data_IF_982312998567
#
_entry.id   IF_982312998567
#
_cell.length_a   1.000
_cell.length_b   1.000
_cell.length_c   1.000
_cell.angle_alpha   90.00
_cell.angle_beta   90.00
_cell.angle_gamma   90.00
#
_symmetry.space_group_name_H-M   'P 1'
#
loop_
_entity.id
_entity.type
_entity.pdbx_description
1 polymer ?
#
# COMPACT_ATOMS: atom_id res chain seq x y z
N UNK A 1 -4.57 24.97 -8.78
CA UNK A 1 -4.28 24.81 -7.26
C UNK A 1 -2.57 25.88 -7.35
N UNK A 2 -2.80 26.59 -5.84
CA UNK A 2 -1.88 27.24 -5.85
C UNK A 2 -1.21 26.69 -4.22
N UNK A 3 0.06 26.61 -4.10
CA UNK A 3 1.11 26.20 -3.25
C UNK A 3 1.11 27.36 -2.53
N UNK A 4 1.19 27.71 -1.16
CA UNK A 4 1.55 28.58 -0.38
C UNK A 4 2.16 28.03 0.90
N UNK A 5 3.97 27.52 1.02
CA UNK A 5 4.78 27.26 2.30
C UNK A 5 4.46 25.84 2.65
N UNK A 6 5.88 25.19 2.56
CA UNK A 6 6.05 24.15 3.26
C UNK A 6 6.77 24.12 4.82
N UNK A 7 6.03 23.71 5.97
CA UNK A 7 7.15 23.54 7.11
C UNK A 7 6.86 21.95 7.43
N UNK A 8 7.89 21.51 7.43
CA UNK A 8 8.14 20.02 8.12
C UNK A 8 7.18 18.91 8.18
N UNK A 9 7.57 18.30 7.00
CA UNK A 9 7.43 17.15 6.56
C UNK A 9 5.61 16.27 6.33
N UNK A 10 4.75 16.97 6.24
CA UNK A 10 3.65 16.81 6.06
C UNK A 10 2.75 17.21 4.73
N UNK A 11 2.59 16.26 3.83
CA UNK A 11 2.11 17.31 2.32
C UNK A 11 0.34 17.13 2.79
N UNK A 12 -0.21 18.24 3.35
CA UNK A 12 -1.69 18.56 3.45
C UNK A 12 -2.40 19.34 2.26
N UNK A 13 -3.50 19.02 1.39
CA UNK A 13 -4.15 19.50 0.77
C UNK A 13 -4.85 20.12 0.98
N UNK A 14 -5.38 21.53 0.75
CA UNK A 14 -6.59 22.50 1.14
C UNK A 14 -7.34 22.72 -0.09
N UNK A 15 -8.31 22.71 -0.07
CA UNK A 15 -9.66 23.11 -1.07
C UNK A 15 -10.02 24.64 -0.55
N UNK A 16 -10.22 25.72 -1.45
CA UNK A 16 -10.54 26.99 -0.91
C UNK A 16 -11.63 26.77 -0.30
N UNK A 17 -11.66 27.37 1.30
CA UNK A 17 -12.58 28.31 1.61
C UNK A 17 -12.07 29.00 2.43
N UNK A 18 -13.22 30.39 2.75
CA UNK A 18 -12.26 31.84 3.62
C UNK A 18 -11.89 31.36 5.06
N UNK A 19 -11.48 33.32 5.26
CA UNK A 19 -10.57 33.60 6.16
C UNK A 19 -10.99 33.07 7.48
N UNK A 20 -9.61 32.68 8.83
CA UNK A 20 -9.48 33.08 9.71
C UNK A 20 -9.24 32.22 10.98
N UNK A 21 -8.17 31.81 11.15
CA UNK A 21 -7.25 31.01 12.40
C UNK A 21 -5.96 31.05 11.96
N UNK A 22 -5.78 31.30 13.42
CA UNK A 22 -3.58 31.71 13.37
C UNK A 22 -3.43 31.00 14.56
N UNK A 23 -2.26 29.74 14.35
CA UNK A 23 -1.91 29.32 15.05
C UNK A 23 -0.53 29.15 15.28
N UNK A 24 -0.01 29.06 16.32
CA UNK A 24 1.88 29.23 17.12
C UNK A 24 2.87 28.45 16.77
N UNK A 25 3.68 28.97 16.17
CA UNK A 25 5.08 28.18 16.02
C UNK A 25 5.88 27.76 16.98
N UNK A 26 6.00 26.13 16.61
CA UNK A 26 7.48 26.00 17.51
C UNK A 26 8.19 24.83 16.56
N UNK A 27 9.77 25.25 16.63
CA UNK A 27 10.77 24.37 16.07
C UNK A 27 11.11 22.65 16.10
N UNK A 28 11.43 22.23 15.19
CA UNK A 28 12.18 20.87 15.38
C UNK A 28 13.16 20.72 14.27
N UNK A 29 14.88 20.79 14.32
CA UNK A 29 15.87 20.82 13.65
C UNK A 29 15.82 19.70 12.76
N UNK A 30 16.88 20.23 11.65
CA UNK A 30 17.48 19.38 10.91
C UNK A 30 18.06 18.15 11.09
N UNK A 31 17.25 17.39 10.00
CA UNK A 31 18.39 15.87 9.93
C UNK A 31 18.14 15.70 8.48
N UNK A 32 19.36 15.42 7.66
CA UNK A 32 19.79 14.71 6.23
C UNK A 32 19.49 12.93 6.27
N UNK A 33 18.56 12.83 6.08
CA UNK A 33 18.06 11.44 5.59
C UNK A 33 17.38 10.70 4.12
N UNK A 34 17.12 9.85 3.61
CA UNK A 34 16.14 9.22 2.71
C UNK A 34 14.70 9.16 3.25
N UNK A 35 13.84 10.20 3.25
CA UNK A 35 12.59 9.81 3.28
C UNK A 35 11.84 8.57 3.13
N UNK A 36 11.28 7.72 3.60
CA UNK A 36 10.43 6.82 3.32
C UNK A 36 8.56 7.04 3.00
N UNK A 37 8.09 7.12 2.17
CA UNK A 37 6.83 7.80 1.96
C UNK A 37 5.53 5.99 1.74
N UNK A 38 5.77 5.58 2.54
CA UNK A 38 4.52 4.57 1.77
C UNK A 38 2.72 4.74 1.62
N UNK A 39 2.35 4.46 0.37
CA UNK A 39 1.31 5.10 0.57
C UNK A 39 0.11 4.09 0.66
N UNK A 40 -0.13 3.92 2.53
CA UNK A 40 -1.02 3.25 2.83
C UNK A 40 -2.57 4.14 2.60
N UNK A 41 -3.15 4.52 1.77
CA UNK A 41 -4.68 5.18 1.75
C UNK A 41 -5.31 3.87 2.34
N UNK A 42 -5.53 4.54 3.43
CA UNK A 42 -7.02 4.42 4.29
C UNK A 42 -8.20 4.15 3.15
N UNK A 43 -8.96 3.35 3.09
CA UNK A 43 -10.37 3.46 2.36
C UNK A 43 -11.19 4.30 2.99
N UNK A 44 -11.04 5.35 2.38
CA UNK A 44 -12.57 6.02 2.68
C UNK A 44 -13.60 5.67 1.95
N UNK A 45 -15.00 5.24 2.18
CA UNK A 45 -15.79 5.44 1.06
C UNK A 45 -16.52 6.72 1.04
N UNK A 46 -16.41 7.09 -0.34
CA UNK A 46 -16.79 8.66 -0.79
C UNK A 46 -18.17 8.24 -1.08
N UNK A 47 -19.26 9.20 -0.43
CA UNK A 47 -20.24 9.70 -0.69
C UNK A 47 -20.28 10.36 -2.26
N UNK A 48 -20.81 10.34 -2.98
CA UNK A 48 -20.92 10.89 -4.11
C UNK A 48 -21.79 12.35 -4.51
N UNK A 49 -21.99 13.10 -3.23
CA UNK A 49 -22.66 14.18 -3.04
C UNK A 49 -21.87 15.22 -2.64
N UNK A 50 -20.84 15.07 -1.68
CA UNK A 50 -20.42 15.99 -0.72
C UNK A 50 -18.68 16.00 -0.62
N UNK A 51 -17.96 16.81 -1.29
CA UNK A 51 -16.42 16.46 -1.05
C UNK A 51 -16.15 17.40 0.06
N UNK A 52 -16.06 16.75 1.39
CA UNK A 52 -15.24 17.05 2.41
C UNK A 52 -14.42 16.10 2.86
N UNK A 53 -13.50 16.31 3.06
CA UNK A 53 -12.09 15.19 3.66
C UNK A 53 -11.77 15.77 5.11
N UNK A 54 -12.06 15.06 6.17
CA UNK A 54 -11.94 15.55 7.40
C UNK A 54 -11.03 14.08 7.90
N UNK A 55 -9.66 14.44 7.96
CA UNK A 55 -8.70 13.57 8.53
C UNK A 55 -8.58 14.24 10.28
N UNK A 56 -8.47 13.23 11.17
CA UNK A 56 -8.35 13.78 12.33
C UNK A 56 -7.58 12.09 12.86
N UNK A 57 -6.25 12.42 12.86
CA UNK A 57 -5.87 11.34 14.05
C UNK A 57 -6.00 11.40 15.25
N UNK A 58 -6.05 10.35 16.20
CA UNK A 58 -6.09 10.28 17.43
C UNK A 58 -4.76 10.16 17.90
N UNK A 59 -4.31 11.29 18.54
CA UNK A 59 -2.99 11.39 19.44
C UNK A 59 -3.49 10.62 20.36
N UNK A 60 -2.42 9.28 20.56
CA UNK A 60 -2.91 8.56 21.87
C UNK A 60 -1.71 8.86 22.65
N UNK A 61 -2.17 10.03 23.81
CA UNK A 61 -1.42 10.21 25.23
C UNK A 61 -0.82 8.58 25.77
N UNK A 62 0.41 8.36 25.62
CA UNK A 62 0.97 7.85 26.88
C UNK A 62 2.47 7.68 26.76
N UNK A 63 2.92 8.83 26.92
CA UNK A 63 4.33 8.73 27.53
C UNK A 63 4.38 7.93 28.75
N UNK A 64 5.48 6.61 28.05
CA UNK A 64 6.35 6.31 28.72
C UNK A 64 7.69 6.77 28.36
N UNK A 65 7.79 7.51 29.45
CA UNK A 65 9.43 7.57 29.45
C UNK A 65 9.99 6.51 30.31
N UNK A 66 10.82 6.11 28.67
CA UNK A 66 11.91 5.03 29.53
C UNK A 66 13.16 6.27 29.24
N UNK A 67 13.94 6.07 30.73
CA UNK A 67 14.96 7.01 31.07
C UNK A 67 16.01 6.00 30.20
N UNK A 68 16.96 6.42 28.95
CA UNK A 68 18.00 5.98 28.82
C UNK A 68 18.99 6.00 29.52
N UNK A 69 19.15 4.80 30.14
CA UNK A 69 20.73 4.98 31.09
C UNK A 69 21.95 4.72 29.50
N UNK A 70 22.56 6.46 29.93
CA UNK A 70 23.76 6.69 28.83
C UNK A 70 25.47 5.83 29.19
N UNK A 71 25.53 4.92 30.63
CA UNK A 71 26.42 4.50 30.85
C UNK A 71 26.70 2.99 30.23
N UNK A 72 26.75 2.61 28.85
CA UNK A 72 27.46 1.23 28.42
C UNK A 72 28.14 1.26 26.86
N UNK A 73 29.60 0.99 27.18
CA UNK A 73 30.10 0.69 25.67
C UNK A 73 29.71 0.19 24.69
N UNK A 74 29.36 0.55 23.98
CA UNK A 74 29.07 0.10 22.62
C UNK A 74 29.88 -0.09 21.29
N UNK A 75 30.54 -1.54 20.94
CA UNK A 75 31.95 -1.62 19.78
C UNK A 75 31.22 -0.42 18.84
N UNK A 76 31.86 0.29 18.71
CA UNK A 76 31.83 0.87 17.43
C UNK A 76 32.78 0.45 16.29
N UNK A 77 31.62 -0.35 15.36
CA UNK A 77 32.20 -0.96 13.80
C UNK A 77 32.64 0.48 12.63
N UNK A 78 34.20 0.66 12.87
CA UNK A 78 34.60 0.96 11.79
C UNK A 78 33.84 0.40 10.12
N UNK A 79 33.14 1.28 9.63
CA UNK A 79 32.87 1.17 7.90
C UNK A 79 34.04 1.14 7.50
N UNK A 80 34.93 -0.03 6.90
CA UNK A 80 35.71 -0.30 5.89
C UNK A 80 35.18 -0.33 4.54
N UNK A 81 35.33 0.50 4.02
CA UNK A 81 35.38 0.30 2.31
C UNK A 81 35.00 -1.20 2.04
N UNK A 82 33.89 -1.21 1.30
CA UNK A 82 34.10 -2.98 1.09
C UNK A 82 34.10 -2.82 -0.91
N UNK A 83 35.45 -3.29 -1.03
CA UNK A 83 35.97 -3.54 -2.57
C UNK A 83 35.29 -4.92 -2.89
N UNK A 84 35.42 -5.01 -4.55
CA UNK A 84 33.90 -5.71 -4.70
C UNK A 84 34.54 -7.48 -5.06
N UNK A 85 35.45 -7.76 -4.25
CA UNK A 85 36.04 -8.80 -4.60
C UNK A 85 36.00 -9.97 -3.31
N UNK A 86 35.32 -9.32 -1.95
CA UNK A 86 35.70 -10.16 -0.93
C UNK A 86 33.57 -10.25 -0.62
N UNK A 87 32.91 -10.72 -1.33
CA UNK A 87 31.78 -11.25 -0.96
C UNK A 87 31.94 -12.61 -0.87
N UNK A 88 31.83 -12.83 0.58
CA UNK A 88 32.43 -14.21 0.89
C UNK A 88 30.67 -14.88 -0.27
N UNK A 89 31.77 -16.37 -0.82
CA UNK A 89 30.67 -16.97 -1.76
C UNK A 89 30.13 -18.53 -1.09
N UNK A 90 30.61 -18.28 0.16
CA UNK A 90 30.19 -19.40 0.98
C UNK A 90 28.43 -19.27 1.40
N UNK A 91 27.79 -18.15 1.05
CA UNK A 91 26.04 -18.15 1.01
C UNK A 91 25.76 -18.71 -0.14
N UNK A 92 26.49 -18.61 -1.15
CA UNK A 92 25.64 -18.77 -2.39
C UNK A 92 26.01 -20.48 -2.50
N UNK A 93 26.28 -21.13 -1.83
CA UNK A 93 26.67 -22.53 -1.56
C UNK A 93 25.21 -23.21 -1.27
N UNK A 94 25.02 -22.61 -0.20
CA UNK A 94 23.77 -22.81 0.51
C UNK A 94 22.20 -23.02 -0.10
N UNK A 95 22.23 -21.90 -1.42
CA UNK A 95 20.77 -21.80 -1.61
C UNK A 95 21.11 -23.07 -3.51
N UNK A 96 22.24 -23.43 -3.61
CA UNK A 96 22.61 -24.75 -4.59
C UNK A 96 21.69 -26.39 -3.66
N UNK A 97 22.07 -26.57 -2.43
CA UNK A 97 21.57 -27.69 -1.93
C UNK A 97 20.16 -27.70 -0.99
N UNK A 98 19.74 -26.18 -1.57
CA UNK A 98 18.16 -26.43 -0.98
C UNK A 98 17.26 -26.62 -2.66
N UNK A 99 17.88 -26.58 -3.61
CA UNK A 99 17.21 -26.58 -5.32
C UNK A 99 16.86 -28.50 -5.28
N UNK A 100 17.49 -29.45 -4.13
CA UNK A 100 17.30 -30.50 -4.64
C UNK A 100 16.55 -31.22 -3.29
N UNK A 101 15.87 -30.43 -2.16
CA UNK A 101 15.03 -30.44 -1.88
C UNK A 101 13.33 -30.23 -2.22
N UNK A 102 13.45 -29.52 -2.83
CA UNK A 102 11.85 -28.83 -3.49
C UNK A 102 11.57 -29.40 -4.74
N UNK A 103 11.14 -30.83 -5.08
CA UNK A 103 10.33 -30.95 -6.24
C UNK A 103 8.98 -30.54 -6.24
N UNK A 104 9.17 -29.08 -5.96
CA UNK A 104 7.77 -28.41 -6.71
C UNK A 104 7.90 -27.94 -7.86
N UNK A 105 6.78 -28.71 -8.84
CA UNK A 105 6.71 -28.19 -9.94
C UNK A 105 6.02 -27.18 -10.20
N UNK A 106 6.21 -25.79 -10.45
CA UNK A 106 5.69 -24.47 -11.01
C UNK A 106 4.20 -24.45 -11.52
N UNK A 107 4.27 -25.95 -12.23
CA UNK A 107 3.34 -25.90 -13.07
C UNK A 107 1.86 -26.69 -13.46
N UNK A 108 2.00 -26.82 -11.79
CA UNK A 108 0.43 -27.59 -11.77
C UNK A 108 -0.80 -26.23 -10.69
N UNK A 109 -0.57 -24.64 -11.28
CA UNK A 109 -1.68 -24.19 -10.79
C UNK A 109 -3.19 -24.57 -11.59
N UNK A 110 -4.15 -25.59 -11.67
CA UNK A 110 -5.32 -25.59 -12.03
C UNK A 110 -6.36 -24.45 -11.53
N UNK A 111 -6.39 -23.73 -12.48
CA UNK A 111 -7.34 -22.25 -12.71
C UNK A 111 -8.26 -22.29 -11.58
N UNK A 112 -7.84 -21.43 -10.34
CA UNK A 112 -8.82 -21.46 -9.44
C UNK A 112 -10.20 -20.21 -9.86
N UNK A 113 -11.59 -20.55 -9.61
CA UNK A 113 -12.61 -19.83 -10.44
C UNK A 113 -12.54 -18.58 -9.84
N UNK A 114 -12.69 -17.36 -10.28
CA UNK A 114 -13.05 -16.50 -9.72
C UNK A 114 -13.99 -15.89 -8.61
N UNK A 115 -13.32 -15.37 -7.33
CA UNK A 115 -14.44 -15.02 -6.34
C UNK A 115 -14.98 -14.31 -6.13
N UNK A 116 -16.68 -15.20 -6.02
CA UNK A 116 -18.02 -13.79 -6.30
C UNK A 116 -17.97 -13.54 -4.41
N UNK A 117 -18.58 -12.04 -4.97
CA UNK A 117 -18.56 -11.33 -3.30
C UNK A 117 -20.58 -10.79 -4.38
N UNK A 118 -21.06 -11.82 -4.23
CA UNK A 118 -22.75 -11.42 -4.46
C UNK A 118 -23.12 -11.65 -3.03
N UNK A 119 -23.67 -10.29 -3.27
CA UNK A 119 -24.82 -10.43 -1.73
C UNK A 119 -23.71 -9.81 -0.81
N UNK A 120 -22.53 -10.16 -0.59
CA UNK A 120 -21.40 -9.22 0.60
C UNK A 120 -22.47 -7.91 0.78
N UNK A 121 -22.39 -7.47 1.87
CA UNK A 121 -22.34 -6.67 2.14
C UNK A 121 -21.07 -5.36 3.00
N UNK A 122 -21.17 -4.16 3.33
CA UNK A 122 -20.09 -3.44 3.95
C UNK A 122 -20.56 -2.71 4.47
N UNK A 123 -20.43 -2.82 5.75
CA UNK A 123 -21.16 -1.94 7.14
C UNK A 123 -20.25 -1.31 7.88
N UNK A 124 -20.60 -0.42 8.14
CA UNK A 124 -19.88 0.64 9.16
C UNK A 124 -20.28 0.31 10.32
N UNK A 125 -19.35 0.24 11.31
CA UNK A 125 -20.07 -0.19 12.51
C UNK A 125 -19.28 0.21 13.77
N UNK A 126 -20.18 1.21 14.85
CA UNK A 126 -20.10 2.35 15.56
C UNK A 126 -19.79 1.72 16.81
N UNK A 127 -18.32 1.70 17.65
CA UNK A 127 -18.54 1.09 18.66
C UNK A 127 -18.35 2.53 19.63
N UNK A 128 -18.97 2.40 20.66
CA UNK A 128 -19.02 2.93 22.40
C UNK A 128 -18.11 2.81 23.40
N UNK A 129 -17.68 1.31 23.11
CA UNK A 129 -17.15 0.42 24.54
C UNK A 129 -15.87 -0.28 23.75
N UNK A 130 -14.90 -0.40 24.68
CA UNK A 130 -13.46 -1.33 24.64
C UNK A 130 -14.27 -2.71 23.88
N UNK A 131 -14.88 -3.14 25.00
CA UNK A 131 -15.72 -4.51 25.29
C UNK A 131 -16.47 -4.76 23.81
N UNK A 132 -17.01 -4.13 23.04
CA UNK A 132 -17.68 -3.92 21.34
C UNK A 132 -16.96 -4.83 20.93
N UNK A 133 -15.76 -4.47 20.85
CA UNK A 133 -14.68 -4.89 19.47
C UNK A 133 -14.25 -6.72 19.79
N UNK A 134 -14.54 -6.81 21.20
CA UNK A 134 -14.24 -8.48 21.25
C UNK A 134 -15.43 -9.19 20.42
N UNK A 135 -16.62 -8.77 20.43
CA UNK A 135 -17.99 -9.58 19.79
C UNK A 135 -17.47 -9.49 18.06
N UNK A 136 -17.13 -7.85 17.36
CA UNK A 136 -16.52 -8.19 16.15
C UNK A 136 -15.41 -9.16 15.65
N UNK A 137 -14.37 -9.31 16.87
CA UNK A 137 -13.36 -10.55 16.56
C UNK A 137 -13.96 -11.73 16.94
N UNK A 138 -14.84 -12.10 17.72
CA UNK A 138 -15.84 -13.39 17.85
C UNK A 138 -16.23 -13.55 16.56
N UNK A 139 -16.85 -12.94 15.83
CA UNK A 139 -17.99 -13.02 14.47
C UNK A 139 -16.70 -13.11 13.52
N UNK A 140 -15.56 -12.29 13.75
CA UNK A 140 -14.40 -13.01 12.56
C UNK A 140 -13.82 -14.04 12.59
N UNK A 141 -13.87 -14.94 13.60
CA UNK A 141 -13.25 -16.18 13.94
C UNK A 141 -13.97 -17.20 13.80
N UNK A 142 -15.43 -16.92 13.47
CA UNK A 142 -16.51 -17.72 12.90
C UNK A 142 -16.35 -17.32 11.36
N UNK A 143 -15.80 -16.64 10.82
CA UNK A 143 -15.85 -16.63 9.68
C UNK A 143 -17.44 -15.79 9.16
N UNK A 144 -17.81 -15.17 10.01
CA UNK A 144 -19.54 -14.84 9.96
C UNK A 144 -19.22 -13.43 8.94
N UNK A 145 -18.13 -12.45 9.20
CA UNK A 145 -17.71 -10.90 8.95
C UNK A 145 -16.23 -11.23 8.72
N UNK A 146 -15.55 -10.14 7.84
CA UNK A 146 -14.21 -10.00 7.75
C UNK A 146 -13.92 -8.32 8.02
N UNK A 147 -12.52 -7.82 8.76
CA UNK A 147 -12.37 -6.20 8.73
C UNK A 147 -11.72 -6.01 8.04
N UNK A 148 -12.25 -4.76 7.73
CA UNK A 148 -11.62 -4.00 6.87
C UNK A 148 -10.41 -3.03 6.66
N UNK A 149 -11.14 -1.91 8.12
CA UNK A 149 -10.47 -1.39 8.33
C UNK A 149 -11.10 -0.09 9.36
N UNK A 150 -10.90 0.99 10.00
CA UNK A 150 -11.15 2.04 11.00
C UNK A 150 -10.44 1.93 12.30
N UNK A 151 -11.11 2.78 13.45
CA UNK A 151 -10.55 2.67 14.30
C UNK A 151 -11.40 2.38 15.53
N UNK A 152 -11.03 2.97 16.94
CA UNK A 152 -11.89 2.33 18.18
C UNK A 152 -12.93 2.70 17.87
N UNK A 153 -13.92 4.23 17.33
CA UNK A 153 -15.26 3.95 17.43
C UNK A 153 -15.51 3.99 16.39
N UNK A 154 -15.16 3.22 15.19
CA UNK A 154 -15.84 3.02 14.24
C UNK A 154 -15.14 1.71 13.10
N UNK A 155 -15.91 1.06 12.87
CA UNK A 155 -15.13 -0.01 12.00
C UNK A 155 -15.95 -0.28 10.52
N UNK A 156 -15.14 -0.87 9.59
CA UNK A 156 -16.33 -1.16 8.70
C UNK A 156 -15.79 -2.90 8.67
N UNK A 157 -16.66 -3.42 8.56
CA UNK A 157 -16.87 -5.03 8.33
C UNK A 157 -17.41 -5.58 6.82
N UNK A 158 -17.01 -6.98 6.36
CA UNK A 158 -18.05 -7.11 5.51
C UNK A 158 -18.28 -8.86 6.06
N UNK A 159 -19.39 -8.28 5.79
CA UNK A 159 -20.65 -9.44 6.36
C UNK A 159 -21.23 -10.41 5.12
N UNK A 160 -20.83 -11.36 5.66
CA UNK A 160 -21.31 -13.11 4.43
C UNK A 160 -23.25 -11.99 4.26
N UNK A 161 -23.54 -13.01 2.91
CA UNK A 161 -24.71 -12.80 2.70
C UNK A 161 -25.83 -13.96 3.64
N UNK A 162 -24.97 -15.29 4.15
CA UNK A 162 -25.81 -15.60 4.55
C UNK A 162 -25.43 -15.65 6.16
N UNK A 163 -25.04 -14.77 6.56
CA UNK A 163 -24.65 -14.36 8.03
C UNK A 163 -25.43 -12.83 8.24
N UNK A 164 -26.26 -12.18 7.25
CA UNK A 164 -26.75 -11.18 7.07
C UNK A 164 -27.39 -10.64 8.53
N UNK A 165 -29.01 -11.63 8.64
CA UNK A 165 -29.27 -12.16 9.91
C UNK A 165 -28.92 -12.21 10.92
N UNK A 166 -28.06 -12.95 11.02
CA UNK A 166 -27.08 -13.28 12.35
C UNK A 166 -26.44 -11.79 13.11
N UNK A 167 -25.89 -11.90 12.04
CA UNK A 167 -24.97 -10.56 12.52
C UNK A 167 -25.61 -9.17 12.92
N UNK A 168 -26.85 -8.80 12.03
CA UNK A 168 -27.42 -7.88 12.16
C UNK A 168 -28.32 -8.04 14.01
N UNK A 169 -28.94 -9.41 14.57
CA UNK A 169 -29.39 -9.53 15.27
C UNK A 169 -28.11 -9.73 16.81
N UNK A 170 -26.88 -9.81 16.39
CA UNK A 170 -25.66 -9.77 17.48
C UNK A 170 -25.19 -8.43 17.36
N UNK A 171 -25.49 -7.90 16.81
CA UNK A 171 -25.14 -5.94 16.60
C UNK A 171 -26.23 -5.26 17.85
N UNK A 172 -27.47 -5.47 17.56
CA UNK A 172 -28.39 -5.24 18.22
C UNK A 172 -28.84 -5.67 19.42
N UNK A 173 -28.57 -6.60 19.68
CA UNK A 173 -28.46 -7.16 20.99
C UNK A 173 -27.42 -6.84 22.53
N UNK A 174 -26.37 -6.17 21.41
CA UNK A 174 -25.67 -5.58 21.86
C UNK A 174 -25.31 -3.82 22.08
N UNK A 175 -26.52 -3.61 21.57
CA UNK A 175 -26.34 -2.07 21.10
C UNK A 175 -25.46 -1.99 20.73
N UNK A 176 -24.77 -2.42 19.56
CA UNK A 176 -24.02 -1.96 18.59
C UNK A 176 -24.63 -1.23 17.38
N UNK A 177 -25.01 0.41 17.23
CA UNK A 177 -25.44 0.90 15.72
C UNK A 177 -24.52 0.09 14.39
N UNK A 178 -24.76 0.18 13.40
CA UNK A 178 -24.38 -0.31 12.52
C UNK A 178 -25.36 1.18 11.19
N UNK A 179 -24.38 0.87 9.80
CA UNK A 179 -24.86 1.16 8.84
C UNK A 179 -24.50 0.38 7.85
N UNK A 180 -25.49 0.10 6.57
CA UNK A 180 -25.01 -0.49 5.48
C UNK A 180 -24.55 0.05 4.54
N UNK A 181 -23.27 0.38 4.20
CA UNK A 181 -22.43 1.05 2.98
C UNK A 181 -22.32 0.38 1.92
N UNK A 182 -22.22 -0.49 2.21
CA UNK A 182 -22.82 -1.12 0.39
C UNK A 182 -23.36 -2.34 0.66
N UNK A 183 -24.25 -2.93 -0.10
CA UNK A 183 -25.65 -3.46 -0.16
C UNK A 183 -25.27 -4.71 -1.02
N UNK A 184 -24.08 -4.56 -2.34
CA UNK A 184 -23.33 -5.72 -3.01
C UNK A 184 -22.29 -5.04 -3.39
N UNK A 185 -21.49 -5.94 -2.65
CA UNK A 185 -20.21 -5.79 -3.20
C UNK A 185 -19.78 -6.35 -4.72
N UNK A 186 -20.50 -7.39 -5.06
CA UNK A 186 -19.96 -7.96 -5.90
C UNK A 186 -20.60 -6.85 -7.42
N UNK A 187 -21.47 -6.20 -7.10
CA UNK A 187 -22.13 -4.59 -7.76
C UNK A 187 -21.08 -3.54 -7.86
N UNK A 188 -20.63 -3.17 -6.89
CA UNK A 188 -19.58 -2.42 -6.72
C UNK A 188 -17.95 -2.75 -7.45
N UNK A 189 -17.31 -3.75 -7.17
CA UNK A 189 -16.47 -4.91 -7.95
C UNK A 189 -17.04 -4.61 -9.97
N UNK A 190 -18.24 -4.82 -10.40
CA UNK A 190 -18.66 -4.99 -11.50
C UNK A 190 -18.44 -3.62 -12.18
N UNK A 191 -18.72 -2.71 -11.36
CA UNK A 191 -18.76 -1.20 -11.77
C UNK A 191 -17.68 -0.52 -11.51
N UNK A 192 -16.18 -1.20 -10.85
CA UNK A 192 -15.52 -0.46 -10.46
C UNK A 192 -14.56 0.46 -11.73
N UNK A 193 -14.58 -0.24 -12.46
CA UNK A 193 -13.86 -0.05 -13.94
C UNK A 193 -14.99 0.66 -15.07
N UNK A 194 -14.74 1.91 -15.52
CA UNK A 194 -15.80 2.47 -16.74
C UNK A 194 -16.00 1.34 -18.08
N UNK A 195 -16.98 1.36 -18.28
CA UNK A 195 -17.25 0.73 -19.75
C UNK A 195 -16.69 1.24 -20.64
N UNK A 196 -15.40 0.73 -21.20
CA UNK A 196 -14.61 1.33 -22.15
C UNK A 196 -14.41 2.96 -22.42
N UNK A 197 -13.01 3.25 -22.75
CA UNK A 197 -12.72 4.20 -23.27
C UNK A 197 -10.81 3.94 -23.52
N UNK A 198 -11.40 3.22 -25.12
CA UNK A 198 -10.50 2.71 -25.96
C UNK A 198 -9.75 3.59 -26.60
N UNK A 199 -10.16 5.18 -26.67
CA UNK A 199 -8.98 6.08 -27.85
C UNK A 199 -7.85 6.12 -26.82
N UNK A 200 -7.12 5.66 -27.74
CA UNK A 200 -5.77 5.40 -27.55
C UNK A 200 -4.63 6.44 -28.36
N UNK A 201 -5.42 7.18 -29.37
CA UNK A 201 -5.20 8.28 -30.05
C UNK A 201 -4.61 9.56 -29.80
N UNK A 202 -5.02 10.00 -28.25
CA UNK A 202 -4.68 11.60 -27.60
C UNK A 202 -3.15 10.86 -26.35
N UNK A 203 -2.86 9.44 -26.13
CA UNK A 203 -1.86 9.07 -25.46
C UNK A 203 -0.59 8.84 -26.04
N UNK A 204 0.09 9.38 -26.79
CA UNK A 204 1.31 9.10 -27.99
C UNK A 204 1.73 7.62 -27.86
N UNK A 205 0.45 6.39 -27.99
CA UNK A 205 1.11 5.06 -27.73
C UNK A 205 0.88 4.03 -26.78
N UNK A 206 0.50 4.61 -25.43
CA UNK A 206 0.67 3.89 -24.10
C UNK A 206 -0.85 4.02 -23.82
N UNK A 207 -1.61 2.32 -22.74
CA UNK A 207 -2.63 2.47 -22.65
C UNK A 207 -3.08 3.02 -21.56
N UNK A 208 -2.51 3.63 -20.65
CA UNK A 208 -2.31 3.40 -19.45
C UNK A 208 -3.24 4.95 -19.26
N UNK A 209 -4.49 5.48 -18.28
CA UNK A 209 -5.28 6.52 -18.04
C UNK A 209 -5.76 6.19 -16.69
N UNK A 210 -6.17 7.50 -16.55
CA UNK A 210 -6.17 7.82 -14.38
C UNK A 210 -8.23 7.61 -14.39
N UNK A 211 -8.39 7.62 -15.65
CA UNK A 211 -9.99 7.00 -15.46
C UNK A 211 -10.36 5.42 -15.02
N UNK A 212 -9.37 4.54 -15.34
CA UNK A 212 -9.60 2.98 -14.80
C UNK A 212 -8.54 2.52 -14.10
N UNK A 213 -8.40 1.46 -13.12
CA UNK A 213 -7.43 0.50 -12.64
C UNK A 213 -6.96 -0.66 -13.72
N UNK A 214 -5.63 -0.47 -13.90
CA UNK A 214 -4.88 -1.35 -14.61
C UNK A 214 -4.22 -2.25 -14.35
N UNK A 215 -4.14 -3.35 -15.24
CA UNK A 215 -3.68 -4.52 -14.72
C UNK A 215 -1.76 -4.00 -14.94
N UNK A 216 -1.05 -5.25 -14.11
CA UNK A 216 0.81 -4.39 -14.29
C UNK A 216 1.19 -4.74 -15.63
N UNK A 217 0.75 -4.71 -16.30
CA UNK A 217 1.13 -5.10 -17.87
C UNK A 217 0.77 -3.96 -18.46
N UNK A 218 -0.05 -2.88 -18.33
CA UNK A 218 -0.38 -1.66 -18.58
C UNK A 218 0.47 -0.80 -18.31
N UNK A 219 0.80 -1.16 -16.87
CA UNK A 219 1.51 -0.28 -15.94
C UNK A 219 2.66 0.03 -16.12
N UNK A 220 3.09 -0.99 -16.46
CA UNK A 220 4.92 -1.60 -16.76
C UNK A 220 5.31 -1.00 -18.43
N UNK A 221 4.35 -1.50 -18.87
CA UNK A 221 4.21 -0.54 -20.43
C UNK A 221 4.10 1.16 -20.29
N UNK A 222 3.38 1.84 -19.62
CA UNK A 222 3.56 3.41 -19.32
C UNK A 222 4.97 3.86 -18.51
N UNK A 223 5.53 2.69 -18.18
CA UNK A 223 7.21 3.03 -17.31
C UNK A 223 8.15 3.16 -18.28
N UNK A 224 7.92 1.97 -19.23
CA UNK A 224 8.48 2.29 -20.42
C UNK A 224 8.79 3.06 -21.88
N UNK A 225 7.34 3.31 -21.50
CA UNK A 225 6.97 4.54 -22.37
C UNK A 225 7.32 5.85 -21.85
N UNK A 226 7.43 5.82 -20.65
CA UNK A 226 8.47 7.42 -20.27
C UNK A 226 9.79 7.52 -20.12
N UNK A 227 10.42 5.85 -20.61
CA UNK A 227 12.03 6.68 -20.36
C UNK A 227 12.01 6.34 -21.81
N UNK A 228 11.46 6.49 -22.87
CA UNK A 228 11.35 6.34 -24.39
C UNK A 228 10.84 7.94 -24.43
N UNK A 229 10.28 8.36 -24.15
CA UNK A 229 9.87 9.66 -24.50
C UNK A 229 10.90 10.96 -23.79
N UNK A 230 11.05 10.53 -22.47
CA UNK A 230 11.96 11.41 -20.99
C UNK A 230 13.28 10.81 -21.33
N UNK A 231 13.77 10.12 -22.09
CA UNK A 231 15.65 9.80 -21.62
C UNK A 231 15.76 10.11 -21.24
N UNK A 232 16.24 11.85 -20.71
CA UNK A 232 17.25 12.44 -19.90
C UNK A 232 17.36 12.28 -18.48
N UNK A 233 15.59 11.70 -18.19
CA UNK A 233 14.62 12.17 -17.02
C UNK A 233 14.26 10.86 -16.47
N UNK A 234 14.01 10.18 -16.92
CA UNK A 234 13.20 8.82 -16.77
C UNK A 234 14.52 7.59 -16.94
N UNK A 235 14.25 6.40 -15.87
CA UNK A 235 15.08 5.16 -16.74
C UNK A 235 14.19 4.17 -15.55
N UNK A 236 14.22 3.09 -15.94
CA UNK A 236 13.49 2.12 -15.20
C UNK A 236 14.58 0.60 -14.82
N UNK A 237 14.06 0.28 -13.61
CA UNK A 237 15.30 -0.54 -12.99
C UNK A 237 14.29 -1.70 -12.81
N UNK A 238 14.53 -3.52 -12.63
CA UNK A 238 14.12 -4.55 -12.29
C UNK A 238 14.79 -4.53 -10.42
N UNK A 239 14.16 -4.35 -9.10
CA UNK A 239 14.83 -4.19 -8.12
C UNK A 239 14.59 -5.43 -7.15
N UNK A 240 14.36 -6.27 -8.28
CA UNK A 240 13.72 -7.85 -8.07
C UNK A 240 12.29 -8.69 -8.40
N UNK A 241 12.67 -9.90 -7.99
CA UNK A 241 11.35 -11.16 -8.73
C UNK A 241 10.62 -11.35 -7.74
N UNK A 242 9.45 -11.50 -7.82
CA UNK A 242 8.06 -11.96 -6.83
C UNK A 242 8.35 -12.97 -6.80
N UNK A 243 7.71 -13.79 -5.40
CA UNK A 243 7.22 -15.15 -5.81
C UNK A 243 7.15 -15.83 -6.95
N UNK A 244 6.19 -16.01 -7.49
CA UNK A 244 5.92 -16.24 -9.04
C UNK A 244 6.79 -15.67 -10.48
N UNK A 245 7.73 -15.33 -9.99
CA UNK A 245 8.97 -14.68 -10.79
C UNK A 245 8.46 -13.55 -12.05
N UNK A 246 7.48 -12.37 -11.26
CA UNK A 246 7.64 -11.55 -11.79
C UNK A 246 8.33 -10.24 -11.31
N UNK A 247 9.21 -9.41 -12.61
CA UNK A 247 9.72 -8.25 -12.26
C UNK A 247 8.78 -7.16 -11.29
N UNK A 248 9.95 -6.67 -10.27
CA UNK A 248 8.85 -5.74 -9.23
C UNK A 248 10.10 -4.71 -9.87
N UNK A 249 8.80 -3.44 -10.58
CA UNK A 249 9.85 -2.26 -11.49
C UNK A 249 9.70 -1.21 -10.53
N UNK A 250 10.74 -0.51 -10.95
CA UNK A 250 11.05 1.06 -10.09
C UNK A 250 11.46 1.60 -10.87
N UNK A 251 10.53 3.08 -11.37
CA UNK A 251 11.31 4.11 -12.24
C UNK A 251 11.73 4.91 -11.41
N UNK A 252 12.68 5.79 -12.02
CA UNK A 252 13.96 6.68 -11.49
C UNK A 252 13.64 7.95 -12.08
N UNK A 253 13.14 9.28 -11.65
CA UNK A 253 13.26 10.03 -12.34
C UNK A 253 13.90 11.55 -11.88
N UNK A 254 14.97 11.91 -12.37
CA UNK A 254 16.46 12.69 -12.15
C UNK A 254 16.78 13.73 -12.96
N UNK A 255 17.12 14.82 -12.90
CA UNK A 255 17.93 15.56 -13.68
C UNK A 255 19.41 15.26 -13.53
N UNK A 256 19.91 14.38 -12.87
CA UNK A 256 21.21 13.82 -12.73
C UNK A 256 22.66 14.57 -12.40
N UNK A 257 22.01 15.72 -11.48
CA UNK A 257 22.71 16.62 -10.71
C UNK A 257 23.26 15.80 -9.18
N UNK A 258 24.54 15.70 -9.10
CA UNK A 258 25.01 15.15 -8.01
C UNK A 258 24.57 16.02 -6.85
N UNK A 259 23.98 15.43 -5.87
CA UNK A 259 23.46 16.23 -4.18
C UNK A 259 22.13 16.18 -4.21
N UNK A 260 21.67 15.77 -5.13
CA UNK A 260 20.00 15.82 -4.93
C UNK A 260 19.65 14.46 -4.03
N UNK A 261 18.51 15.44 -3.55
CA UNK A 261 17.97 14.06 -2.44
C UNK A 261 17.01 13.08 -2.62
N UNK A 262 16.91 12.12 -2.16
CA UNK A 262 16.23 10.82 -2.09
C UNK A 262 14.96 10.64 -1.82
N UNK A 263 14.32 10.16 -2.28
CA UNK A 263 12.45 10.21 -2.44
C UNK A 263 11.69 8.86 -3.19
N UNK A 264 11.83 7.84 -1.65
CA UNK A 264 11.33 6.42 -2.05
C UNK A 264 9.91 6.63 -2.25
N UNK A 265 8.94 6.26 -3.17
CA UNK A 265 7.25 6.15 -2.92
C UNK A 265 7.48 4.79 -4.07
N UNK A 266 6.03 3.82 -3.14
CA UNK A 266 5.64 2.48 -3.25
C UNK A 266 4.40 2.71 -3.14
N UNK A 267 3.60 1.85 -4.23
CA UNK A 267 2.07 2.08 -4.11
C UNK A 267 2.03 -0.20 -4.33
N UNK A 268 0.60 -0.25 -4.35
CA UNK A 268 0.38 -1.71 -4.01
C UNK A 268 0.80 -3.03 -3.49
N UNK A 269 1.61 -2.13 -2.27
CA UNK A 269 2.06 -3.03 -1.25
C UNK A 269 0.97 -4.40 -0.52
N UNK A 270 -0.11 -3.66 -0.37
CA UNK A 270 -1.67 -4.88 -0.46
C UNK A 270 -1.94 -4.89 -1.60
N UNK A 271 -2.41 -5.74 -2.23
CA UNK A 271 -2.70 -6.25 -3.89
C UNK A 271 -4.58 -5.82 -3.81
N UNK A 272 -5.08 -5.44 -2.91
CA UNK A 272 -6.40 -5.03 -3.31
C UNK A 272 -6.89 -3.30 -3.61
N UNK A 273 -5.69 -2.53 -3.19
CA UNK A 273 -5.79 -1.12 -2.99
C UNK A 273 -5.48 -0.48 -4.05
N UNK A 274 -6.37 -0.82 -5.42
CA UNK A 274 -6.08 -0.49 -6.38
C UNK A 274 -5.91 1.30 -6.47
N UNK A 275 -6.63 1.56 -5.78
CA UNK A 275 -6.45 3.37 -5.63
C UNK A 275 -4.57 3.82 -5.94
N UNK A 276 -4.09 2.74 -4.90
CA UNK A 276 -2.58 3.23 -4.61
C UNK A 276 -1.75 3.38 -5.95
N UNK A 277 -1.42 2.14 -6.70
CA UNK A 277 -1.08 2.19 -7.97
C UNK A 277 -1.10 3.30 -9.05
N UNK A 278 -2.71 3.56 -9.10
CA UNK A 278 -3.53 4.79 -9.81
C UNK A 278 -2.84 6.17 -9.51
N UNK A 279 -2.72 6.16 -8.08
CA UNK A 279 -2.33 7.28 -7.98
C UNK A 279 -0.66 7.95 -8.15
N UNK A 280 0.21 6.53 -8.35
CA UNK A 280 1.68 6.78 -7.83
C UNK A 280 1.33 6.55 -9.43
N UNK A 281 0.59 6.20 -10.21
CA UNK A 281 1.39 6.82 -11.63
C UNK A 281 0.98 8.04 -12.46
N UNK A 282 -0.13 8.61 -11.65
CA UNK A 282 -0.47 10.64 -11.61
C UNK A 282 0.36 10.80 -10.66
N UNK A 283 0.69 10.69 -9.80
CA UNK A 283 2.18 11.26 -9.57
C UNK A 283 3.49 11.02 -10.38
N UNK A 284 3.52 10.33 -11.04
CA UNK A 284 5.23 9.92 -11.88
C UNK A 284 4.45 10.87 -13.20
N UNK A 285 2.89 10.69 -13.65
CA UNK A 285 3.01 11.46 -15.08
C UNK A 285 3.11 13.34 -14.67
N UNK A 286 2.30 13.52 -13.58
CA UNK A 286 2.68 14.93 -12.72
C UNK A 286 4.10 15.34 -13.17
N UNK A 287 5.26 14.71 -12.18
CA UNK A 287 6.31 14.67 -12.19
C UNK A 287 7.02 14.86 -13.13
N UNK A 288 6.85 14.16 -14.26
CA UNK A 288 7.53 13.87 -15.60
C UNK A 288 7.08 15.17 -16.92
N UNK A 289 6.20 14.82 -16.92
CA UNK A 289 5.10 15.98 -17.74
C UNK A 289 5.62 17.48 -17.64
N UNK A 290 5.52 18.09 -16.31
CA UNK A 290 5.63 19.34 -15.69
C UNK A 290 7.20 19.46 -15.81
N UNK A 291 8.22 18.70 -15.55
CA UNK A 291 9.12 18.45 -15.56
C UNK A 291 10.09 19.89 -15.13
N UNK A 292 10.28 20.61 -16.00
CA UNK A 292 10.81 21.72 -16.24
C UNK A 292 10.10 23.02 -15.65
N UNK A 293 9.17 22.98 -15.04
CA UNK A 293 8.08 24.07 -14.55
C UNK A 293 7.88 23.74 -12.45
N UNK A 294 8.10 22.65 -12.43
CA UNK A 294 8.42 22.13 -11.21
C UNK A 294 8.85 22.71 -10.30
N UNK A 295 8.65 23.29 -9.10
CA UNK A 295 9.57 23.43 -7.97
C UNK A 295 10.97 23.13 -7.62
N UNK A 296 11.86 24.11 -7.48
CA UNK A 296 13.13 23.25 -7.18
C UNK A 296 13.52 22.35 -6.58
N UNK A 297 13.00 22.09 -5.34
CA UNK A 297 13.10 20.72 -4.56
C UNK A 297 12.30 19.83 -5.16
N UNK A 298 11.33 19.68 -5.93
CA UNK A 298 11.29 18.49 -6.93
C UNK A 298 12.10 18.31 -7.80
N UNK A 299 12.87 19.11 -8.78
CA UNK A 299 13.75 19.25 -9.73
C UNK A 299 15.05 18.79 -9.21
N UNK A 300 15.27 19.45 -7.76
CA UNK A 300 16.62 19.07 -7.44
C UNK A 300 16.36 17.45 -6.21
N UNK A 301 15.32 16.63 -6.43
CA UNK A 301 14.85 15.10 -5.93
C UNK A 301 14.82 14.07 -7.25
N UNK A 302 15.75 13.13 -6.53
CA UNK A 302 16.05 11.82 -7.38
C UNK A 302 14.69 11.12 -6.71
N UNK A 303 14.01 10.86 -7.40
CA UNK A 303 12.70 10.11 -7.48
C UNK A 303 12.75 8.70 -7.42
N UNK A 304 12.42 7.83 -7.02
CA UNK A 304 12.79 6.29 -7.17
C UNK A 304 11.12 5.77 -6.80
N UNK A 305 10.54 5.54 -7.96
CA UNK A 305 8.75 5.00 -7.73
C UNK A 305 8.81 3.89 -7.87
N UNK A 306 8.18 2.99 -6.82
CA UNK A 306 7.61 1.49 -7.65
C UNK A 306 5.88 1.18 -7.60
N UNK A 307 5.27 1.37 -8.65
CA UNK A 307 3.90 1.72 -8.69
C UNK A 307 3.18 0.47 -7.70
N UNK A 308 3.83 -0.90 -8.25
CA UNK A 308 3.05 -2.21 -8.15
C UNK A 308 4.51 -2.93 -7.70
N UNK A 309 4.28 -2.93 -5.82
CA UNK A 309 5.08 -3.51 -4.90
C UNK A 309 4.62 -5.34 -4.46
N UNK A 310 3.44 -5.27 -5.03
CA UNK A 310 3.18 -6.68 -5.04
C UNK A 310 2.50 -7.32 -6.17
N UNK A 311 3.23 -7.53 -7.12
CA UNK A 311 2.72 -8.11 -8.76
C UNK A 311 1.95 -9.17 -8.33
N UNK A 312 2.33 -10.21 -7.99
CA UNK A 312 1.76 -11.24 -8.02
C UNK A 312 0.28 -11.52 -7.08
N UNK A 313 0.50 -10.66 -5.96
CA UNK A 313 -1.35 -10.20 -5.67
C UNK A 313 -1.67 -9.27 -6.37
N UNK A 314 -1.48 -8.41 -6.94
CA UNK A 314 -2.22 -7.31 -7.73
C UNK A 314 -2.54 -8.19 -9.35
N UNK A 315 -2.07 -9.08 -9.68
CA UNK A 315 -2.39 -9.73 -11.13
C UNK A 315 -3.63 -10.52 -10.55
N UNK A 316 -3.48 -11.37 -9.10
CA UNK A 316 -4.36 -12.09 -8.51
C UNK A 316 -6.14 -11.27 -8.38
N UNK A 317 -5.66 -10.42 -7.69
CA UNK A 317 -7.08 -9.31 -7.82
C UNK A 317 -7.62 -9.25 -8.90
N UNK A 318 -6.80 -9.20 -9.70
CA UNK A 318 -7.46 -8.75 -11.42
C UNK A 318 -7.79 -9.73 -12.23
N UNK A 319 -7.46 -11.43 -11.73
CA UNK A 319 -8.10 -12.41 -12.18
C UNK A 319 -8.65 -13.44 -11.53
N UNK A 320 -8.49 -13.33 -10.48
CA UNK A 320 -8.90 -14.63 -9.19
C UNK A 320 -9.75 -13.85 -8.16
N UNK A 321 -9.07 -13.12 -7.35
CA UNK A 321 -10.00 -12.42 -6.01
C UNK A 321 -9.78 -10.90 -5.39
N UNK A 322 -10.76 -10.43 -6.32
CA UNK A 322 -10.48 -8.61 -6.29
C UNK A 322 -10.26 -8.37 -4.19
N UNK A 323 -10.54 -8.98 -3.53
CA UNK A 323 -10.42 -8.60 -2.12
C UNK A 323 -9.39 -9.43 -1.85
N UNK A 324 -8.28 -9.71 -2.26
CA UNK A 324 -6.70 -10.63 -2.11
C UNK A 324 -5.68 -9.22 -1.50
N UNK A 325 -5.27 -9.28 -0.53
CA UNK A 325 -4.83 -8.69 0.43
C UNK A 325 -2.77 -8.80 -0.10
N UNK A 326 -2.54 -10.02 0.13
CA UNK A 326 -1.06 -11.05 0.91
C UNK A 326 -0.29 -10.86 -0.70
N UNK A 327 0.86 -10.93 -0.63
CA UNK A 327 1.70 -11.45 -1.46
C UNK A 327 1.14 -13.03 -1.67
N UNK A 328 1.79 -13.94 -2.71
CA UNK A 328 1.15 -15.21 -3.20
C UNK A 328 2.52 -16.52 -2.98
N UNK A 329 3.36 -16.01 -1.83
CA UNK A 329 3.83 -17.17 -1.05
C UNK A 329 3.23 -18.07 -0.87
N UNK A 330 3.80 -19.16 -1.02
CA UNK A 330 3.31 -20.69 -0.27
C UNK A 330 4.00 -20.96 0.94
N UNK A 331 3.93 -21.76 2.16
CA UNK A 331 4.66 -21.97 3.35
C UNK A 331 4.39 -22.84 4.02
N UNK A 332 4.20 -24.16 3.40
CA UNK A 332 4.08 -25.50 3.85
C UNK A 332 2.79 -26.05 4.30
N UNK A 333 1.59 -24.79 3.99
CA UNK A 333 0.03 -25.14 4.96
C UNK A 333 -0.60 -24.67 3.55
N UNK A 334 -1.86 -24.97 3.93
CA UNK A 334 -3.12 -24.57 2.78
C UNK A 334 -3.49 -23.39 2.88
N UNK A 335 -3.10 -22.45 3.42
CA UNK A 335 -2.96 -20.88 3.45
C UNK A 335 -1.65 -20.18 2.35
N UNK A 336 -1.74 -19.29 1.26
CA UNK A 336 -1.20 -18.90 0.77
C UNK A 336 -0.85 -17.17 1.17
N UNK A 337 0.04 -16.74 0.59
CA UNK A 337 0.51 -15.39 0.96
C UNK A 337 0.98 -14.81 2.51
N UNK A 338 1.59 -13.84 2.78
CA UNK A 338 2.44 -12.92 3.75
C UNK A 338 1.62 -11.60 3.61
N UNK A 339 0.77 -10.85 4.54
CA UNK A 339 0.45 -9.38 4.67
C UNK A 339 2.46 -8.62 4.27
N UNK A 340 2.88 -8.19 3.65
CA UNK A 340 4.06 -7.98 3.11
C UNK A 340 4.15 -6.58 4.15
N UNK A 341 2.89 -5.84 4.68
CA UNK A 341 3.33 -4.50 5.48
C UNK A 341 3.51 -5.39 6.66
N UNK A 342 3.28 -6.35 7.28
CA UNK A 342 4.21 -7.13 8.53
C UNK A 342 5.41 -7.74 8.49
N UNK A 343 6.15 -8.07 7.53
CA UNK A 343 7.22 -8.38 7.14
C UNK A 343 8.52 -7.88 7.31
N UNK A 344 8.53 -6.59 7.54
CA UNK A 344 9.59 -5.52 7.25
C UNK A 344 10.35 -6.27 8.62
N UNK A 345 11.72 -6.18 8.82
CA UNK A 345 12.80 -6.29 9.84
C UNK A 345 12.59 -4.85 11.17
N UNK A 346 11.63 -4.36 11.20
CA UNK A 346 11.43 -3.57 12.27
C UNK A 346 10.02 -4.15 13.36
N UNK A 347 10.26 -3.97 14.15
CA UNK A 347 9.68 -4.78 15.58
C UNK A 347 8.72 -6.12 15.42
N UNK A 348 9.71 -6.92 14.43
CA UNK A 348 9.31 -8.10 13.92
C UNK A 348 8.77 -9.02 15.28
N UNK A 349 7.50 -9.07 15.80
CA UNK A 349 7.70 -9.92 16.86
C UNK A 349 6.77 -11.19 16.27
N UNK A 350 7.96 -12.71 16.48
CA UNK A 350 7.36 -13.72 15.75
C UNK A 350 6.03 -14.26 16.84
N UNK A 351 5.16 -14.04 17.17
CA UNK A 351 4.39 -14.87 18.07
C UNK A 351 5.00 -16.38 18.12
N UNK A 352 5.60 -16.28 18.64
CA UNK A 352 5.68 -17.86 19.58
C UNK A 352 4.35 -18.48 19.75
N UNK A 353 4.08 -19.06 19.14
CA UNK A 353 3.20 -20.48 19.49
C UNK A 353 4.23 -20.82 20.63
N UNK A 354 4.11 -20.98 21.68
CA UNK A 354 4.58 -21.81 22.37
C UNK A 354 3.64 -23.20 22.34
N UNK A 355 4.10 -24.15 21.73
CA UNK A 355 3.52 -25.39 22.23
C UNK A 355 3.79 -25.72 23.55
N UNK A 356 2.66 -25.77 24.59
CA UNK A 356 2.64 -26.92 25.93
C UNK A 356 2.77 -27.93 25.45
#
# INVERSE_FOLDING_TARGET
MQIETWTSGVLVYKTQASPGTTFHRRAMSETRGTVWLSVVLLLVLVDHKRWQVTARAPLTDNVAEALIDTSGDFPTYQVRDIEPEDADVSFFKGLTEIKQLTNVSLDDEKPQSRVLYTGWQTWRVYLSKDSQMDIISQMKDQGAVDTWGGNKSAIDIAVRPAAIEEVSAMLARNNIKHEVMLDDVQRAINEENPTSDDDTNDRKGHRLTWQAYHKTAVIYGYLEHLTTTYPNLCSVKTIGMSVQNRPIKLLKISNGKPGNKAVWVDGGIHAREWITPATVTYIINHIVSNFENEPKYIQDTDWYITPVANPDGYEFTHSTDRLWRKNRARSGGQCAGTDLNRNFGCRYRPRFFLSK
#
